data_IF_735281489722
#
_entry.id   IF_735281489722
#
_cell.length_a   1.000
_cell.length_b   1.000
_cell.length_c   1.000
_cell.angle_alpha   90.00
_cell.angle_beta   90.00
_cell.angle_gamma   90.00
#
_symmetry.space_group_name_H-M   'P 1'
#
loop_
_entity.id
_entity.type
_entity.pdbx_description
1 polymer ?
#
# COMPACT_ATOMS: atom_id res chain seq x y z
N UNK A 1 -35.79 22.04 -36.29
CA UNK A 1 -34.88 22.28 -35.17
C UNK A 1 -34.37 21.03 -34.34
N UNK A 2 -32.71 21.21 -34.66
CA UNK A 2 -31.90 19.77 -34.51
C UNK A 2 -32.01 19.86 -32.55
N UNK A 3 -32.61 18.65 -32.40
CA UNK A 3 -33.04 18.57 -31.27
C UNK A 3 -31.29 18.40 -30.16
N UNK A 4 -30.98 19.45 -29.54
CA UNK A 4 -29.92 18.96 -28.79
C UNK A 4 -29.77 18.29 -27.67
N UNK A 5 -31.03 18.14 -27.35
CA UNK A 5 -31.44 16.53 -26.19
C UNK A 5 -30.54 15.46 -26.75
N UNK A 6 -30.86 15.10 -28.12
CA UNK A 6 -30.69 13.71 -28.87
C UNK A 6 -29.08 13.69 -29.01
N UNK A 7 -28.43 14.67 -29.25
CA UNK A 7 -26.81 15.26 -28.93
C UNK A 7 -26.32 14.84 -27.77
N UNK A 8 -26.66 15.52 -26.81
CA UNK A 8 -26.34 15.07 -25.64
C UNK A 8 -26.61 13.62 -25.06
N UNK A 9 -27.90 13.03 -25.39
CA UNK A 9 -27.67 11.57 -25.17
C UNK A 9 -26.87 11.26 -25.38
N UNK A 10 -26.31 11.17 -26.68
CA UNK A 10 -25.34 10.15 -27.01
C UNK A 10 -23.77 10.10 -26.31
N UNK A 11 -23.98 11.31 -25.52
CA UNK A 11 -22.66 11.20 -24.39
C UNK A 11 -22.80 10.86 -22.96
N UNK A 12 -24.18 10.26 -22.65
CA UNK A 12 -24.56 10.25 -21.42
C UNK A 12 -23.97 9.18 -20.94
N UNK A 13 -23.30 8.56 -19.27
CA UNK A 13 -22.53 7.38 -18.92
C UNK A 13 -23.20 6.23 -18.87
N UNK A 14 -23.02 4.91 -19.43
CA UNK A 14 -23.50 3.53 -19.30
C UNK A 14 -24.58 3.06 -18.36
N UNK A 15 -24.39 4.31 -17.23
CA UNK A 15 -25.23 4.03 -15.71
C UNK A 15 -26.82 4.50 -15.94
N UNK A 16 -27.11 5.87 -16.43
CA UNK A 16 -28.26 6.41 -16.54
C UNK A 16 -29.23 6.35 -17.63
N UNK A 17 -30.04 5.61 -17.40
CA UNK A 17 -31.38 5.36 -18.20
C UNK A 17 -31.53 4.47 -19.66
N UNK A 18 -32.09 3.40 -19.72
CA UNK A 18 -32.34 2.83 -20.61
C UNK A 18 -33.02 3.54 -21.23
N UNK A 19 -32.36 4.01 -23.01
CA UNK A 19 -33.28 4.25 -24.01
C UNK A 19 -34.31 2.57 -24.46
N UNK A 20 -35.67 2.98 -24.92
CA UNK A 20 -36.38 1.77 -25.11
C UNK A 20 -35.77 1.67 -26.72
N UNK A 21 -35.64 2.23 -27.46
CA UNK A 21 -34.76 2.03 -29.11
C UNK A 21 -33.32 2.16 -29.23
N UNK A 22 -32.47 1.74 -28.33
CA UNK A 22 -31.26 1.63 -28.41
C UNK A 22 -30.87 0.30 -29.65
N UNK A 23 -30.52 0.38 -30.71
CA UNK A 23 -30.44 -0.53 -31.78
C UNK A 23 -29.33 -1.59 -31.34
N UNK A 24 -29.24 -2.73 -31.19
CA UNK A 24 -28.04 -3.98 -31.38
C UNK A 24 -26.69 -3.00 -31.20
N UNK A 25 -26.31 -2.61 -32.28
CA UNK A 25 -25.50 -2.07 -32.61
C UNK A 25 -24.86 -0.90 -31.51
N UNK A 26 -25.24 -0.02 -31.14
CA UNK A 26 -24.87 1.00 -30.30
C UNK A 26 -24.31 0.51 -28.84
N UNK A 27 -25.20 -1.44 -28.45
CA UNK A 27 -24.73 -1.84 -27.08
C UNK A 27 -23.23 -2.70 -27.35
N UNK A 28 -23.55 -2.52 -28.43
CA UNK A 28 -22.21 -3.82 -28.90
C UNK A 28 -20.56 -2.65 -28.37
N UNK A 29 -20.91 -1.59 -29.51
CA UNK A 29 -19.97 -0.61 -29.86
C UNK A 29 -19.52 -0.57 -28.03
N UNK A 30 -20.01 0.01 -27.48
CA UNK A 30 -19.82 0.64 -25.99
C UNK A 30 -18.84 -0.54 -25.76
N UNK A 31 -19.14 -1.58 -25.05
CA UNK A 31 -17.70 -2.75 -25.19
C UNK A 31 -17.32 -2.77 -25.54
N UNK A 32 -16.60 -2.40 -27.10
CA UNK A 32 -16.20 -2.56 -27.27
C UNK A 32 -15.00 -1.54 -27.36
N UNK A 33 -15.94 -0.52 -27.10
CA UNK A 33 -14.77 0.61 -26.43
C UNK A 33 -14.17 0.56 -24.96
N UNK A 34 -14.74 -0.43 -24.34
CA UNK A 34 -14.14 -0.88 -22.77
C UNK A 34 -13.46 -1.60 -23.15
N UNK A 35 -13.47 -2.67 -24.33
CA UNK A 35 -12.36 -3.69 -24.49
C UNK A 35 -11.42 -3.90 -25.57
N UNK A 36 -11.61 -2.57 -25.93
CA UNK A 36 -10.42 -2.07 -27.13
C UNK A 36 -8.59 -2.19 -26.94
N UNK A 37 -8.78 -2.20 -25.55
CA UNK A 37 -6.87 -2.79 -25.50
C UNK A 37 -7.22 -4.25 -24.77
N UNK A 38 -7.76 -5.06 -25.27
CA UNK A 38 -7.84 -6.20 -24.98
C UNK A 38 -7.28 -7.10 -26.38
N UNK A 39 -6.52 -7.91 -25.59
CA UNK A 39 -5.86 -8.61 -26.73
C UNK A 39 -6.54 -9.55 -27.30
N UNK A 40 -6.11 -9.43 -29.14
CA UNK A 40 -6.83 -10.73 -29.77
C UNK A 40 -8.32 -10.73 -30.13
N UNK A 41 -9.36 -11.74 -29.86
CA UNK A 41 -10.68 -12.19 -30.15
C UNK A 41 -11.07 -11.26 -29.26
N UNK A 42 -10.61 -11.14 -28.00
CA UNK A 42 -11.66 -10.30 -26.48
C UNK A 42 -11.68 -8.60 -26.83
N UNK A 43 -11.02 -8.38 -28.08
CA UNK A 43 -11.75 -6.61 -28.57
C UNK A 43 -13.03 -6.98 -29.52
N UNK A 44 -12.75 -7.61 -30.17
CA UNK A 44 -13.61 -7.57 -31.81
C UNK A 44 -15.17 -8.73 -31.06
N UNK A 45 -14.79 -9.63 -30.87
CA UNK A 45 -15.53 -10.73 -31.03
C UNK A 45 -16.57 -10.57 -29.34
N UNK A 46 -18.20 -10.28 -30.14
CA UNK A 46 -19.10 -10.05 -29.18
C UNK A 46 -19.00 -10.51 -27.68
N UNK A 47 -19.05 -11.78 -27.74
CA UNK A 47 -19.26 -13.09 -26.54
C UNK A 47 -17.90 -13.21 -25.78
N UNK A 48 -16.88 -12.84 -26.48
CA UNK A 48 -15.65 -13.33 -25.77
C UNK A 48 -15.17 -11.61 -24.88
N UNK A 49 -16.11 -10.54 -25.83
CA UNK A 49 -15.44 -8.80 -24.97
C UNK A 49 -16.42 -9.26 -23.98
N UNK A 50 -17.35 -9.92 -23.84
CA UNK A 50 -18.60 -9.52 -22.59
C UNK A 50 -18.03 -10.34 -21.40
N UNK A 51 -18.13 -11.35 -21.61
CA UNK A 51 -16.70 -12.43 -20.64
C UNK A 51 -16.12 -11.95 -20.05
N UNK A 52 -15.26 -11.72 -20.73
CA UNK A 52 -13.50 -10.72 -20.27
C UNK A 52 -14.30 -9.83 -19.75
N UNK A 53 -14.73 -8.99 -20.16
CA UNK A 53 -15.10 -7.34 -19.55
C UNK A 53 -15.60 -7.76 -18.09
N UNK A 54 -16.65 -9.03 -17.68
CA UNK A 54 -17.57 -9.12 -16.74
C UNK A 54 -16.10 -10.30 -15.57
N UNK A 55 -15.66 -10.34 -16.03
CA UNK A 55 -14.44 -11.04 -15.58
C UNK A 55 -13.28 -10.08 -14.55
N UNK A 56 -12.94 -9.17 -15.67
CA UNK A 56 -12.28 -7.89 -15.71
C UNK A 56 -12.52 -7.32 -14.11
N UNK A 57 -14.30 -6.85 -14.10
CA UNK A 57 -14.77 -6.25 -13.56
C UNK A 57 -14.43 -7.12 -12.21
N UNK A 58 -15.15 -7.81 -11.95
CA UNK A 58 -15.04 -8.63 -10.39
C UNK A 58 -13.55 -8.97 -10.15
N UNK A 59 -12.18 -9.27 -10.93
CA UNK A 59 -10.74 -9.00 -10.48
C UNK A 59 -10.17 -7.60 -10.20
N UNK A 60 -11.16 -6.70 -10.80
CA UNK A 60 -10.63 -5.38 -10.69
C UNK A 60 -11.20 -5.02 -8.93
N UNK A 61 -12.49 -5.88 -8.56
CA UNK A 61 -13.12 -5.16 -7.17
C UNK A 61 -12.45 -6.29 -6.50
N UNK A 62 -11.68 -7.46 -6.66
CA UNK A 62 -10.89 -8.18 -5.30
C UNK A 62 -9.30 -7.71 -5.77
N UNK A 63 -9.10 -7.08 -6.59
CA UNK A 63 -7.80 -6.33 -6.87
C UNK A 63 -7.84 -4.85 -5.70
N UNK A 64 -8.87 -3.85 -5.65
CA UNK A 64 -8.85 -3.20 -4.88
C UNK A 64 -9.15 -3.61 -3.06
N UNK A 65 -9.47 -4.43 -3.21
CA UNK A 65 -9.85 -5.29 -1.50
C UNK A 65 -8.19 -5.67 -1.17
N UNK A 66 -7.70 -6.23 -2.26
CA UNK A 66 -5.93 -7.04 -1.68
C UNK A 66 -5.01 -5.63 -1.90
N UNK A 67 -5.26 -4.92 -2.46
CA UNK A 67 -4.00 -3.75 -3.15
C UNK A 67 -3.54 -3.46 -1.74
N UNK A 68 -4.55 -2.95 -0.45
CA UNK A 68 -4.09 -2.52 0.99
C UNK A 68 -2.82 -3.35 1.60
N UNK A 69 -3.13 -4.74 1.22
CA UNK A 69 -2.52 -5.89 1.97
C UNK A 69 -1.31 -5.96 1.47
N UNK A 70 -1.25 -6.41 -0.03
CA UNK A 70 -0.19 -6.25 -0.88
C UNK A 70 1.33 -4.85 -0.46
N UNK A 71 0.54 -3.58 -0.79
CA UNK A 71 1.60 -2.78 -0.21
C UNK A 71 2.17 -2.91 1.24
N UNK A 72 1.03 -3.08 2.29
CA UNK A 72 1.59 -3.65 3.59
C UNK A 72 2.63 -4.45 3.48
N UNK A 73 2.21 -5.55 3.16
CA UNK A 73 3.67 -7.13 3.03
C UNK A 73 4.94 -6.15 2.32
N UNK A 74 4.54 -5.14 1.17
CA UNK A 74 6.28 -4.96 -0.02
C UNK A 74 6.84 -3.49 1.42
N UNK A 75 6.25 -2.88 2.04
CA UNK A 75 6.66 -2.19 3.34
C UNK A 75 7.26 -2.63 4.24
N UNK A 76 6.65 -3.59 5.17
CA UNK A 76 7.24 -4.44 6.06
C UNK A 76 8.73 -5.32 5.35
N UNK A 77 8.53 -6.02 4.00
CA UNK A 77 9.67 -6.20 3.46
C UNK A 77 11.01 -5.65 3.67
N UNK A 78 10.55 -4.56 3.00
CA UNK A 78 12.15 -3.00 2.69
C UNK A 78 12.11 -2.54 3.77
N UNK A 79 11.13 -2.19 5.03
CA UNK A 79 11.19 -2.21 6.62
C UNK A 79 12.52 -3.38 7.18
N UNK A 80 11.84 -4.48 6.96
CA UNK A 80 13.31 -5.74 7.30
C UNK A 80 14.34 -5.55 6.59
N UNK A 81 14.59 -5.20 5.24
CA UNK A 81 15.99 -5.42 4.78
C UNK A 81 16.65 -4.23 5.23
N UNK A 82 16.02 -2.98 5.88
CA UNK A 82 16.40 -2.11 6.56
C UNK A 82 16.78 -2.18 7.61
N UNK A 83 16.00 -2.74 8.22
CA UNK A 83 16.72 -3.42 10.11
C UNK A 83 17.85 -4.15 10.06
N UNK A 84 17.76 -5.24 9.30
CA UNK A 84 18.62 -6.65 9.33
C UNK A 84 19.89 -5.32 8.83
N UNK A 85 19.99 -4.36 8.05
CA UNK A 85 21.45 -3.58 7.52
C UNK A 85 22.20 -2.86 9.18
N UNK A 86 21.49 -2.80 10.03
CA UNK A 86 21.16 -2.28 11.18
C UNK A 86 21.94 -3.73 12.53
N UNK A 87 21.66 -4.83 12.10
CA UNK A 87 21.88 -6.12 12.55
C UNK A 87 20.41 -6.03 13.60
N UNK A 88 19.59 -5.65 13.54
CA UNK A 88 18.41 -5.66 14.79
C UNK A 88 17.18 -6.43 13.83
N UNK A 89 16.46 -7.10 14.80
CA UNK A 89 15.19 -7.79 14.00
C UNK A 89 14.19 -7.01 14.04
N UNK A 90 12.89 -6.97 13.15
CA UNK A 90 12.14 -6.40 13.24
C UNK A 90 10.84 -6.18 14.32
N UNK A 91 11.00 -7.22 14.76
CA UNK A 91 9.69 -7.78 15.99
C UNK A 91 10.42 -6.88 16.55
N UNK A 92 11.48 -6.92 17.50
CA UNK A 92 12.06 -6.22 18.68
C UNK A 92 12.18 -4.64 18.10
N UNK A 93 12.24 -3.92 17.27
CA UNK A 93 12.33 -2.49 16.78
C UNK A 93 10.62 -2.12 16.36
N UNK A 94 10.13 -2.91 15.90
CA UNK A 94 8.36 -2.37 16.72
C UNK A 94 7.96 -2.21 17.75
N UNK A 95 8.45 -3.85 18.43
CA UNK A 95 7.70 -3.38 20.01
C UNK A 95 8.57 -2.45 20.78
N UNK A 96 9.89 -2.02 20.74
CA UNK A 96 10.48 -1.02 21.15
C UNK A 96 9.55 0.29 21.02
N UNK A 97 9.23 0.45 19.32
CA UNK A 97 8.72 1.92 18.89
C UNK A 97 7.34 2.10 19.52
N UNK A 98 6.53 1.32 20.14
CA UNK A 98 5.09 0.81 20.73
C UNK A 98 5.37 1.68 21.87
N UNK A 99 6.42 0.78 22.67
CA UNK A 99 6.92 1.01 24.16
C UNK A 99 7.19 2.65 24.58
N UNK A 100 7.84 3.09 23.59
CA UNK A 100 8.91 4.35 23.51
C UNK A 100 7.34 5.38 23.21
N UNK A 101 5.95 4.50 22.47
CA UNK A 101 4.71 6.09 21.96
C UNK A 101 5.27 6.41 20.82
N UNK A 102 6.24 5.44 20.50
CA UNK A 102 6.31 6.53 18.79
C UNK A 102 5.33 5.75 18.16
N UNK A 103 4.51 6.55 17.61
CA UNK A 103 3.65 5.73 16.74
C UNK A 103 3.39 6.22 15.23
N UNK A 104 4.29 5.34 14.78
CA UNK A 104 4.82 5.29 12.95
C UNK A 104 4.21 4.11 12.58
N UNK A 105 3.19 4.60 11.29
CA UNK A 105 3.41 3.47 10.28
C UNK A 105 4.56 2.53 8.99
N UNK A 106 4.32 1.58 9.10
CA UNK A 106 5.13 0.91 8.16
C UNK A 106 5.67 1.25 7.18
N UNK A 107 4.40 2.27 6.22
CA UNK A 107 4.79 2.73 5.35
C UNK A 107 5.50 3.99 5.79
N UNK A 108 5.56 5.02 6.57
CA UNK A 108 6.08 5.92 6.82
C UNK A 108 7.46 5.72 7.33
N UNK A 109 8.06 4.43 8.14
CA UNK A 109 9.34 3.84 8.34
C UNK A 109 9.69 3.50 7.23
N UNK A 110 9.04 2.63 6.35
CA UNK A 110 9.86 2.07 5.36
C UNK A 110 10.44 3.48 3.89
N UNK A 111 9.62 4.55 4.25
CA UNK A 111 10.07 5.84 3.81
C UNK A 111 11.28 6.53 3.84
N UNK A 112 11.11 6.49 5.07
CA UNK A 112 12.23 7.11 5.71
C UNK A 112 13.37 6.21 5.81
N UNK A 113 13.61 4.84 5.85
CA UNK A 113 14.64 3.85 5.65
C UNK A 113 15.02 4.48 4.18
N UNK A 114 14.03 4.30 3.23
CA UNK A 114 14.75 4.69 1.94
C UNK A 114 15.17 5.94 1.52
N UNK A 115 14.50 6.93 1.64
CA UNK A 115 15.20 8.35 1.27
C UNK A 115 15.71 9.22 2.50
N UNK A 116 15.96 8.93 3.76
CA UNK A 116 16.52 9.56 4.88
C UNK A 116 16.70 8.50 6.32
N UNK A 117 18.25 7.62 5.23
CA UNK A 117 19.09 6.99 6.18
C UNK A 117 19.22 7.06 7.46
N UNK A 118 20.10 8.33 7.53
CA UNK A 118 20.15 9.22 9.12
C UNK A 118 19.24 9.20 10.14
N UNK A 119 18.27 9.87 10.08
CA UNK A 119 16.63 9.71 10.33
C UNK A 119 16.29 8.30 10.77
N UNK A 120 16.56 7.45 10.04
CA UNK A 120 16.40 6.02 10.25
C UNK A 120 17.05 5.46 11.44
N UNK A 121 18.38 5.56 11.09
CA UNK A 121 19.59 5.40 12.08
C UNK A 121 19.22 6.08 13.32
N UNK A 122 19.13 6.85 13.46
CA UNK A 122 18.43 7.30 14.67
C UNK A 122 17.55 6.61 15.69
N UNK A 123 16.27 6.80 14.67
CA UNK A 123 15.28 5.77 15.07
C UNK A 123 15.44 4.11 15.60
N UNK A 124 16.80 3.85 15.09
CA UNK A 124 17.56 2.29 15.17
C UNK A 124 18.28 2.60 16.77
N UNK A 125 19.23 3.36 16.45
CA UNK A 125 19.88 3.58 17.98
C UNK A 125 18.99 3.78 19.17
N UNK A 126 18.01 4.81 19.14
CA UNK A 126 16.33 5.07 20.14
C UNK A 126 16.51 3.57 20.52
N UNK A 127 16.07 3.02 19.51
CA UNK A 127 15.45 1.57 19.63
C UNK A 127 16.40 0.14 20.30
N UNK A 128 18.19 0.53 20.14
CA UNK A 128 19.09 -0.39 20.21
C UNK A 128 19.08 0.25 22.05
N UNK A 129 19.08 1.53 22.48
CA UNK A 129 19.07 2.21 23.93
C UNK A 129 18.00 1.39 24.58
N UNK A 130 17.01 1.24 23.94
CA UNK A 130 15.50 1.09 25.07
C UNK A 130 15.78 -0.59 25.05
N UNK A 131 16.03 -1.30 24.56
CA UNK A 131 16.08 -2.54 24.00
C UNK A 131 17.48 -3.00 25.24
N UNK A 132 18.22 -2.17 25.55
CA UNK A 132 19.93 -2.65 25.86
C UNK A 132 18.86 -2.05 27.84
N UNK A 133 18.39 -1.12 28.11
CA UNK A 133 17.84 -0.91 29.41
C UNK A 133 16.64 -1.49 30.29
N UNK A 134 15.76 -2.73 29.12
CA UNK A 134 14.55 -3.44 29.40
C UNK A 134 14.80 -4.65 29.60
N UNK A 135 16.00 -5.20 29.13
CA UNK A 135 16.66 -6.72 29.46
C UNK A 135 15.91 -7.82 29.05
N UNK A 136 16.11 -8.59 27.87
CA UNK A 136 16.02 -10.21 27.84
C UNK A 136 17.42 -10.56 27.83
N UNK A 137 17.71 -11.33 28.99
CA UNK A 137 19.50 -11.83 29.28
C UNK A 137 20.24 -11.92 27.64
N UNK A 138 19.82 -12.26 26.83
CA UNK A 138 20.43 -12.48 25.46
C UNK A 138 20.92 -11.57 25.20
N UNK A 139 20.38 -10.15 24.74
CA UNK A 139 21.11 -9.17 24.24
C UNK A 139 21.65 -8.01 24.83
N UNK A 140 21.81 -8.22 25.72
CA UNK A 140 22.80 -7.18 26.14
C UNK A 140 24.38 -7.45 26.32
N UNK A 141 25.03 -8.63 25.45
CA UNK A 141 26.39 -9.09 25.34
C UNK A 141 26.27 -8.56 23.69
N UNK A 142 25.00 -8.13 22.71
CA UNK A 142 24.93 -7.89 21.49
C UNK A 142 24.93 -6.51 21.16
N UNK A 143 24.54 -5.64 21.87
CA UNK A 143 24.11 -4.30 21.48
C UNK A 143 24.44 -3.40 22.64
N UNK A 144 25.80 -2.33 22.34
CA UNK A 144 26.17 -1.39 23.04
C UNK A 144 25.25 -0.30 22.51
N UNK A 145 24.31 0.43 23.85
CA UNK A 145 23.54 1.51 23.45
C UNK A 145 24.15 2.63 22.96
N UNK A 146 23.76 3.61 21.91
CA UNK A 146 24.54 4.70 21.30
C UNK A 146 24.39 5.72 22.15
N UNK A 147 25.61 6.47 22.60
CA UNK A 147 25.60 8.00 22.95
C UNK A 147 25.14 8.67 23.14
N UNK A 148 24.32 9.05 21.53
CA UNK A 148 23.51 10.01 21.54
C UNK A 148 22.30 10.10 21.96
N UNK A 149 21.97 8.86 22.53
CA UNK A 149 20.24 9.08 22.54
C UNK A 149 19.96 8.95 23.88
N UNK A 150 19.31 9.57 24.74
CA UNK A 150 18.86 9.37 26.31
C UNK A 150 17.73 9.67 26.30
N UNK A 151 17.12 8.44 27.45
CA UNK A 151 16.19 8.37 27.56
C UNK A 151 15.66 8.57 29.03
N UNK A 152 14.20 8.04 29.08
CA UNK A 152 13.72 8.65 30.93
C UNK A 152 14.51 7.80 31.93
N UNK A 153 15.01 6.79 31.66
CA UNK A 153 15.25 5.79 32.56
C UNK A 153 16.88 6.15 32.94
N UNK A 154 17.46 6.49 31.99
CA UNK A 154 19.12 6.80 32.32
C UNK A 154 18.84 8.03 32.97
N UNK A 155 17.84 8.88 33.39
CA UNK A 155 17.61 10.02 34.05
C UNK A 155 17.43 9.79 35.75
N UNK A 156 16.59 8.82 35.64
CA UNK A 156 16.05 8.17 37.08
C UNK A 156 17.16 7.88 38.28
N UNK A 157 18.53 7.38 37.41
CA UNK A 157 19.68 6.54 38.27
C UNK A 157 20.37 7.67 39.00
N UNK A 158 19.94 8.83 38.76
CA UNK A 158 20.93 10.24 39.04
C UNK A 158 20.61 10.60 40.20
N UNK A 159 19.42 10.47 41.04
CA UNK A 159 18.39 11.31 42.18
C UNK A 159 18.72 9.93 42.97
#
# INVERSE_FOLDING_TARGET
MVHLTEICSKYMPFYLRRPETRSVYFRRQAIFRLTGTFYGRNRNVWRCAVNKWLKRMVYLKEFRQRQGVHLKDLYAQRLLAAIEEHDLRMEHFMSILIRSKIELDIETLSLLATYEPRTFKSLVDLARTVLHENDDSIYKNSFQPSPNVFTREMIKDTD
#
